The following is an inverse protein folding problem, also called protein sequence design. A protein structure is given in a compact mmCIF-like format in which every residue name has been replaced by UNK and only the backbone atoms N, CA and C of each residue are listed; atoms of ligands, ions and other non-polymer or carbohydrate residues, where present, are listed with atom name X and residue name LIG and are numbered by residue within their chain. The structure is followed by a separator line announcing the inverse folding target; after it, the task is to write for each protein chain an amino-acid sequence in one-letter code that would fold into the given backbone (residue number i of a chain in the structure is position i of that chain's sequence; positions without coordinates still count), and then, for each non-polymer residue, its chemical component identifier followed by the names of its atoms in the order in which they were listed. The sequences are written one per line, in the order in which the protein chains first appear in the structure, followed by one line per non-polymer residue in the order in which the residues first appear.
data_IF_938604144556
#
_entry.id   IF_938604144556
#
_cell.length_a   1.000
_cell.length_b   1.000
_cell.length_c   1.000
_cell.angle_alpha   90.00
_cell.angle_beta   90.00
_cell.angle_gamma   90.00
#
_symmetry.space_group_name_H-M   'P 1'
#
loop_
_entity.id
_entity.type
_entity.pdbx_description
1 polymer ?
#
# COMPACT_ATOMS: atom_id res chain seq x y z
N UNK A 1 26.40 -40.57 -3.00
CA UNK A 1 25.51 -41.30 -3.48
C UNK A 1 24.09 -40.34 -3.53
N UNK A 2 23.83 -39.05 -3.21
CA UNK A 2 22.91 -38.07 -3.66
C UNK A 2 23.71 -37.58 -5.22
N UNK A 3 24.78 -37.24 -5.45
CA UNK A 3 25.26 -36.54 -6.86
C UNK A 3 25.68 -37.98 -7.84
N UNK A 4 25.50 -39.13 -6.87
CA UNK A 4 25.33 -40.32 -8.15
C UNK A 4 24.03 -40.82 -8.52
N UNK A 5 23.17 -40.47 -7.77
CA UNK A 5 21.37 -40.44 -8.16
C UNK A 5 21.13 -39.49 -8.89
N UNK A 6 21.67 -38.13 -8.87
CA UNK A 6 21.98 -36.96 -10.08
C UNK A 6 22.47 -37.26 -11.15
N UNK A 7 23.49 -37.86 -11.26
CA UNK A 7 24.50 -38.26 -12.88
C UNK A 7 23.66 -39.35 -13.57
N UNK A 8 22.80 -40.44 -12.81
CA UNK A 8 21.85 -41.33 -13.52
C UNK A 8 20.66 -40.39 -14.47
N UNK A 9 20.14 -39.34 -14.30
CA UNK A 9 19.31 -38.72 -14.56
C UNK A 9 18.02 -39.36 -14.64
N UNK A 10 17.52 -40.36 -13.85
CA UNK A 10 16.58 -41.04 -13.67
C UNK A 10 15.00 -40.53 -13.21
N UNK A 11 15.07 -38.95 -13.52
CA UNK A 11 14.22 -38.38 -12.48
C UNK A 11 13.44 -38.76 -10.90
N UNK A 12 14.32 -39.33 -10.50
CA UNK A 12 13.91 -39.69 -9.13
C UNK A 12 14.26 -38.99 -8.36
N UNK A 13 14.83 -37.68 -8.37
CA UNK A 13 15.16 -36.57 -7.60
C UNK A 13 14.89 -35.23 -7.91
N UNK A 14 14.60 -34.58 -6.74
CA UNK A 14 14.49 -33.29 -6.92
C UNK A 14 14.98 -32.14 -6.23
N UNK A 15 15.25 -31.01 -6.28
CA UNK A 15 16.16 -29.83 -5.81
C UNK A 15 15.64 -28.66 -5.65
N UNK A 16 16.16 -28.11 -4.50
CA UNK A 16 14.74 -26.49 -4.53
C UNK A 16 13.69 -26.62 -3.59
N UNK A 17 13.36 -25.44 -3.08
CA UNK A 17 12.20 -25.39 -1.81
C UNK A 17 11.05 -25.98 -2.77
N UNK A 18 10.43 -25.33 -3.89
CA UNK A 18 9.34 -25.59 -4.69
C UNK A 18 8.99 -26.71 -4.48
N UNK A 19 10.08 -27.62 -5.08
CA UNK A 19 9.87 -29.20 -6.20
C UNK A 19 9.96 -30.25 -4.45
N UNK A 20 10.95 -29.72 -3.49
CA UNK A 20 10.91 -30.29 -2.29
C UNK A 20 9.70 -30.46 -1.50
N UNK A 21 8.84 -28.91 -1.53
CA UNK A 21 7.33 -29.00 -0.83
C UNK A 21 6.51 -30.09 -0.91
N UNK A 22 6.48 -30.05 -2.95
CA UNK A 22 5.10 -30.83 -3.68
C UNK A 22 6.09 -32.25 -3.30
N UNK A 23 6.98 -32.48 -3.37
CA UNK A 23 7.14 -33.60 -3.08
C UNK A 23 7.11 -34.62 -1.82
N UNK A 24 6.74 -33.33 -0.60
CA UNK A 24 6.59 -33.81 0.88
C UNK A 24 5.03 -33.61 0.70
N UNK A 25 4.75 -32.69 -0.31
CA UNK A 25 2.74 -32.85 0.10
C UNK A 25 2.28 -34.04 -0.69
N UNK A 26 2.91 -34.74 -1.75
CA UNK A 26 2.42 -35.84 -2.47
C UNK A 26 3.02 -37.01 -1.11
N UNK A 27 3.63 -37.16 -0.68
CA UNK A 27 4.31 -38.03 -0.14
C UNK A 27 5.19 -39.00 -0.97
N UNK A 28 5.85 -38.44 -1.91
CA UNK A 28 7.00 -39.15 -2.81
C UNK A 28 8.38 -39.26 -2.37
N UNK A 29 8.55 -38.72 -0.76
CA UNK A 29 9.94 -38.48 -0.23
C UNK A 29 10.45 -39.96 0.58
N UNK A 30 11.22 -40.35 0.14
CA UNK A 30 11.84 -41.18 0.43
C UNK A 30 13.29 -41.02 1.62
N UNK A 31 14.01 -39.76 1.01
CA UNK A 31 15.23 -39.53 1.82
C UNK A 31 15.20 -37.86 1.10
N UNK A 32 15.21 -37.39 2.59
CA UNK A 32 15.05 -35.71 2.40
C UNK A 32 16.50 -35.30 3.10
N UNK A 33 17.57 -34.05 2.05
CA UNK A 33 18.58 -33.64 2.70
C UNK A 33 18.54 -32.15 3.09
N UNK A 34 18.41 -31.51 4.07
CA UNK A 34 18.34 -30.42 4.29
C UNK A 34 19.62 -30.01 4.26
N UNK A 35 19.68 -28.55 3.33
CA UNK A 35 20.79 -27.95 3.49
C UNK A 35 20.41 -26.52 4.76
N UNK A 36 20.88 -25.99 5.81
CA UNK A 36 20.97 -25.21 6.57
C UNK A 36 21.14 -23.88 6.47
N UNK A 37 22.28 -23.17 5.42
CA UNK A 37 21.84 -22.18 4.68
C UNK A 37 21.33 -22.42 2.86
N UNK A 38 20.04 -22.42 3.14
CA UNK A 38 19.08 -21.93 2.33
C UNK A 38 18.55 -20.57 2.67
N UNK A 39 18.93 -19.63 1.88
CA UNK A 39 18.42 -18.29 1.68
C UNK A 39 17.09 -18.10 1.13
N UNK A 40 15.71 -18.22 1.66
CA UNK A 40 14.19 -18.42 1.36
C UNK A 40 13.78 -17.66 2.59
N UNK A 41 13.10 -16.88 2.67
CA UNK A 41 11.66 -16.61 3.64
C UNK A 41 10.59 -17.19 2.98
N UNK A 42 9.83 -17.80 4.21
CA UNK A 42 8.45 -18.06 4.06
C UNK A 42 7.34 -16.54 4.54
N UNK A 43 6.72 -15.85 3.64
CA UNK A 43 5.45 -15.33 3.71
C UNK A 43 4.30 -15.94 3.72
N UNK A 44 3.28 -15.42 4.62
CA UNK A 44 2.04 -15.83 4.67
C UNK A 44 1.24 -14.75 4.44
N UNK A 45 0.46 -14.74 3.02
CA UNK A 45 -0.20 -13.58 2.86
C UNK A 45 -1.93 -13.81 3.15
N UNK A 46 -2.36 -13.13 3.57
CA UNK A 46 -4.03 -13.12 4.31
C UNK A 46 -4.90 -12.70 3.49
N UNK A 47 -5.04 -12.72 2.32
CA UNK A 47 -6.90 -12.01 1.57
C UNK A 47 -7.85 -11.82 2.93
N UNK A 48 -8.11 -10.43 2.63
CA UNK A 48 -8.37 -9.61 4.02
C UNK A 48 -10.54 -10.14 3.32
N UNK A 49 -10.66 -9.74 2.28
CA UNK A 49 -11.97 -10.46 1.57
C UNK A 49 -12.18 -11.36 1.44
N UNK A 50 -11.41 -12.58 1.11
CA UNK A 50 -11.53 -14.09 1.61
C UNK A 50 -11.27 -15.05 2.34
N UNK A 51 -10.69 -14.22 3.26
CA UNK A 51 -10.01 -15.06 4.36
C UNK A 51 -8.97 -16.24 3.75
N UNK A 52 -8.70 -16.08 2.52
CA UNK A 52 -7.80 -17.63 2.07
C UNK A 52 -6.11 -16.77 2.53
N UNK A 53 -5.61 -17.93 2.56
CA UNK A 53 -4.03 -17.94 2.95
C UNK A 53 -3.59 -18.14 2.11
N UNK A 54 -2.51 -17.41 1.45
CA UNK A 54 -1.18 -17.91 0.48
C UNK A 54 -0.20 -17.84 0.89
N UNK A 55 0.59 -18.73 0.61
CA UNK A 55 2.32 -19.09 0.98
C UNK A 55 3.36 -18.81 0.41
N UNK A 56 3.96 -17.90 0.71
CA UNK A 56 5.16 -17.83 -0.57
C UNK A 56 6.59 -18.17 -0.40
N UNK A 57 7.32 -18.45 -0.96
CA UNK A 57 8.85 -19.05 -0.58
C UNK A 57 9.56 -17.94 -1.34
N UNK A 58 10.33 -17.38 -0.97
CA UNK A 58 10.93 -16.08 -2.04
C UNK A 58 12.32 -16.15 -1.21
N UNK A 59 13.41 -16.05 -2.31
CA UNK A 59 14.80 -15.66 -1.93
C UNK A 59 14.98 -13.98 -1.69
N UNK A 60 15.94 -13.31 -1.14
CA UNK A 60 16.29 -11.75 -0.60
C UNK A 60 15.65 -11.22 -2.53
N UNK A 61 16.37 -11.93 -3.30
CA UNK A 61 16.30 -11.07 -4.58
C UNK A 61 15.02 -11.24 -4.88
N UNK A 62 14.02 -12.69 -4.84
CA UNK A 62 12.67 -12.45 -5.13
C UNK A 62 11.73 -11.52 -4.55
N UNK A 63 12.56 -11.43 -3.09
CA UNK A 63 11.21 -10.88 -1.90
C UNK A 63 11.43 -9.00 -2.77
N UNK A 64 12.77 -8.40 -3.37
CA UNK A 64 12.43 -7.10 -4.49
C UNK A 64 11.27 -6.89 -5.08
N UNK A 65 11.17 -8.04 -5.81
CA UNK A 65 9.89 -7.96 -6.60
C UNK A 65 8.70 -8.15 -5.99
N UNK A 66 7.98 -6.62 -5.96
CA UNK A 66 6.83 -6.24 -4.76
C UNK A 66 5.77 -7.40 -5.55
N UNK A 67 5.68 -7.38 -6.51
CA UNK A 67 4.66 -8.05 -7.79
C UNK A 67 3.51 -9.60 -6.71
N UNK A 68 5.08 -10.06 -6.29
CA UNK A 68 4.70 -11.76 -5.43
C UNK A 68 3.55 -10.82 -3.76
N UNK A 69 3.85 -9.48 -3.79
CA UNK A 69 2.43 -8.71 -2.98
C UNK A 69 1.16 -8.38 -3.01
N UNK A 70 1.31 -8.00 -4.49
CA UNK A 70 0.44 -6.89 -5.07
C UNK A 70 -1.08 -8.10 -5.64
N UNK A 71 -1.85 -7.85 -5.27
CA UNK A 71 -3.05 -8.82 -5.55
C UNK A 71 -3.72 -8.36 -7.08
N UNK A 72 -3.35 -9.21 -8.44
CA UNK A 72 -3.54 -8.96 -9.52
C UNK A 72 -5.14 -9.10 -9.63
N UNK A 73 -5.80 -10.21 -8.77
CA UNK A 73 -7.28 -10.21 -8.76
C UNK A 73 -7.98 -8.76 -9.05
N UNK A 74 -8.02 -7.95 -8.10
CA UNK A 74 -8.19 -6.94 -7.82
C UNK A 74 -8.57 -6.27 -9.43
N UNK A 75 -7.44 -6.16 -9.93
CA UNK A 75 -7.66 -5.15 -11.40
C UNK A 75 -7.78 -5.88 -12.86
N UNK A 76 -7.90 -7.28 -12.79
CA UNK A 76 -9.09 -8.15 -13.57
C UNK A 76 -10.16 -8.20 -13.16
N UNK A 77 -10.67 -7.96 -11.68
CA UNK A 77 -12.43 -7.90 -11.48
C UNK A 77 -12.57 -6.74 -11.86
N UNK A 78 -11.75 -5.44 -11.47
CA UNK A 78 -12.01 -4.42 -11.81
C UNK A 78 -12.04 -3.36 -13.65
N UNK A 79 -12.40 -3.80 -14.55
CA UNK A 79 -12.21 -3.26 -15.90
C UNK A 79 -12.69 -1.86 -15.54
N UNK A 80 -11.52 -1.32 -16.29
CA UNK A 80 -11.96 0.36 -17.06
C UNK A 80 -12.05 1.09 -15.55
N UNK A 81 -11.63 0.99 -14.44
CA UNK A 81 -11.62 2.08 -13.28
C UNK A 81 -10.38 3.19 -13.73
N UNK A 82 -10.43 4.18 -13.41
CA UNK A 82 -9.14 5.02 -13.45
C UNK A 82 -8.32 5.42 -12.29
N UNK A 83 -9.04 5.06 -11.54
CA UNK A 83 -8.40 5.23 -9.91
C UNK A 83 -7.89 3.68 -9.05
N UNK A 84 -7.16 3.65 -8.43
CA UNK A 84 -6.72 2.62 -7.69
C UNK A 84 -6.28 3.48 -5.77
N UNK A 85 -6.75 2.80 -5.07
CA UNK A 85 -6.12 3.22 -3.89
C UNK A 85 -5.27 2.78 -3.15
N UNK A 86 -3.88 2.92 -3.11
CA UNK A 86 -3.77 1.99 -2.49
C UNK A 86 -2.74 1.97 -0.80
N UNK A 87 -3.45 2.91 -0.23
CA UNK A 87 -3.38 2.81 0.96
C UNK A 87 -2.37 3.86 1.63
N UNK A 88 -1.40 3.50 2.53
CA UNK A 88 -0.14 4.24 2.60
C UNK A 88 -0.65 4.93 4.24
N UNK A 89 -1.40 4.86 4.65
CA UNK A 89 -2.16 5.74 5.91
C UNK A 89 -0.68 4.82 7.06
N UNK A 90 -1.05 5.78 8.21
CA UNK A 90 -0.80 5.31 9.87
C UNK A 90 0.83 4.51 9.55
N UNK A 91 1.41 4.36 8.98
CA UNK A 91 2.81 3.89 8.84
C UNK A 91 4.16 4.09 10.02
N UNK A 92 3.52 4.05 11.00
CA UNK A 92 4.21 4.78 12.43
C UNK A 92 5.82 3.72 12.71
N UNK A 93 5.69 2.55 12.62
CA UNK A 93 6.86 1.96 13.15
C UNK A 93 7.94 1.47 11.72
N UNK A 94 7.90 2.08 10.57
CA UNK A 94 8.58 2.28 9.53
C UNK A 94 10.22 2.47 10.38
N UNK A 95 10.95 1.74 9.85
CA UNK A 95 12.29 2.22 10.15
C UNK A 95 12.82 1.38 11.30
N UNK A 96 11.80 1.08 11.99
CA UNK A 96 12.80 -0.15 13.34
C UNK A 96 12.99 -1.26 13.23
N UNK A 97 13.00 -1.68 12.28
CA UNK A 97 13.70 -3.51 12.24
C UNK A 97 14.94 -2.93 11.70
N UNK A 98 15.80 -4.50 12.01
CA UNK A 98 17.63 -4.31 11.28
C UNK A 98 17.70 -4.33 10.05
N UNK A 99 16.65 -4.51 9.15
CA UNK A 99 17.29 -4.51 7.51
C UNK A 99 17.20 -2.46 7.45
N UNK A 100 15.84 -2.16 8.04
CA UNK A 100 15.75 -0.53 7.12
C UNK A 100 16.22 0.41 8.53
N UNK A 101 16.47 -0.08 9.67
CA UNK A 101 17.15 1.04 10.68
C UNK A 101 18.16 2.14 10.47
N UNK A 102 18.62 1.79 9.43
CA UNK A 102 20.09 2.56 8.84
C UNK A 102 19.61 3.66 8.20
N UNK A 103 18.29 3.46 6.96
CA UNK A 103 17.99 4.06 6.11
C UNK A 103 16.95 5.29 6.71
N UNK A 104 16.70 6.70 6.06
CA UNK A 104 16.42 7.12 6.48
C UNK A 104 14.73 7.16 6.28
N UNK A 105 13.66 7.05 7.34
CA UNK A 105 12.20 7.00 6.99
C UNK A 105 11.30 7.78 6.13
N UNK A 106 11.91 8.80 5.88
CA UNK A 106 11.04 9.64 4.21
C UNK A 106 11.41 8.73 3.15
N UNK A 107 13.06 8.29 2.85
CA UNK A 107 13.45 7.65 1.83
C UNK A 107 12.41 6.34 1.87
N UNK A 108 12.53 5.25 2.77
CA UNK A 108 11.77 4.23 2.94
C UNK A 108 10.42 3.81 2.16
N UNK A 109 9.54 5.23 2.94
CA UNK A 109 8.24 5.71 2.36
C UNK A 109 8.72 6.11 0.90
N UNK A 110 9.33 7.08 1.19
CA UNK A 110 8.58 7.70 -0.73
C UNK A 110 8.98 6.59 -1.49
N UNK A 111 10.62 5.69 -1.48
CA UNK A 111 10.51 4.71 -2.35
C UNK A 111 9.98 3.67 -2.62
N UNK A 112 9.48 3.03 -1.28
CA UNK A 112 7.99 1.97 -1.85
C UNK A 112 6.97 2.71 -2.46
N UNK A 113 6.42 3.92 -2.44
CA UNK A 113 5.17 4.50 -2.90
C UNK A 113 5.72 4.74 -4.47
N UNK A 114 7.06 4.89 -4.34
CA UNK A 114 7.44 5.15 -6.00
C UNK A 114 7.16 3.74 -7.20
N UNK A 115 8.26 2.96 -6.09
CA UNK A 115 7.91 1.14 -6.50
C UNK A 115 6.13 0.92 -7.09
N UNK A 116 5.51 0.96 -5.81
CA UNK A 116 4.34 0.39 -5.86
C UNK A 116 3.54 1.57 -7.16
N UNK A 117 3.47 2.76 -7.50
CA UNK A 117 2.82 3.54 -8.24
C UNK A 117 3.56 3.54 -9.54
N UNK A 118 4.58 3.32 -9.61
CA UNK A 118 5.37 2.85 -11.23
C UNK A 118 5.07 1.53 -12.02
N UNK A 119 4.75 0.84 -10.32
CA UNK A 119 4.50 -0.84 -10.79
C UNK A 119 3.09 -0.81 -11.38
N UNK A 120 2.19 -0.41 -10.88
CA UNK A 120 0.52 0.00 -11.19
C UNK A 120 0.39 1.08 -12.90
N UNK A 121 1.15 1.74 -12.97
CA UNK A 121 1.28 2.63 -13.65
C UNK A 121 1.51 1.89 -15.13
N UNK A 122 2.85 1.02 -15.24
CA UNK A 122 2.99 0.28 -16.15
C UNK A 122 2.36 -0.39 -16.61
N UNK A 123 1.78 -1.63 -15.37
CA UNK A 123 0.77 -2.70 -16.30
C UNK A 123 -0.47 -2.05 -16.35
N UNK A 124 -1.09 -0.93 -15.62
CA UNK A 124 -2.23 -0.56 -15.70
C UNK A 124 -2.57 1.05 -15.98
N UNK A 125 -1.88 1.47 -17.30
CA UNK A 125 -1.50 3.15 -17.87
C UNK A 125 -2.81 4.14 -18.09
N UNK A 126 -3.84 3.70 -17.79
CA UNK A 126 -5.20 4.05 -17.36
C UNK A 126 -5.16 4.46 -16.23
N UNK A 127 -4.64 3.91 -15.30
CA UNK A 127 -5.18 3.82 -14.06
C UNK A 127 -3.77 4.96 -13.01
N UNK A 128 -4.64 5.28 -12.34
CA UNK A 128 -3.91 6.60 -11.71
C UNK A 128 -4.10 6.06 -9.62
N UNK A 129 -2.45 5.77 -9.25
CA UNK A 129 -2.61 5.61 -7.95
C UNK A 129 -2.91 6.86 -7.28
N UNK A 130 -3.96 6.55 -5.79
CA UNK A 130 -4.02 7.56 -5.06
C UNK A 130 -3.99 6.98 -3.59
N UNK A 131 -3.11 7.76 -2.92
CA UNK A 131 -2.65 7.60 -1.90
C UNK A 131 -3.36 8.39 -0.34
N UNK A 132 -3.12 7.97 0.71
CA UNK A 132 -3.63 8.58 2.17
C UNK A 132 -2.40 9.92 2.24
N UNK A 133 -3.20 11.20 2.63
CA UNK A 133 -1.93 11.77 2.52
C UNK A 133 -0.99 13.00 4.00
N UNK A 134 -2.07 11.62 4.74
CA UNK A 134 -1.49 11.99 6.28
C UNK A 134 0.58 11.28 6.05
N UNK A 135 0.84 10.86 5.88
CA UNK A 135 2.44 10.37 5.94
C UNK A 135 3.11 11.74 4.89
N UNK A 136 2.14 12.06 4.04
CA UNK A 136 3.06 12.83 3.44
C UNK A 136 3.46 14.50 4.27
N UNK A 137 2.56 14.79 5.27
CA UNK A 137 2.23 16.14 5.69
C UNK A 137 3.82 16.28 6.38
N UNK A 138 4.32 15.14 7.15
CA UNK A 138 5.66 15.69 7.57
C UNK A 138 6.86 16.03 6.66
N UNK A 139 6.29 15.35 5.30
CA UNK A 139 7.73 15.28 4.34
C UNK A 139 7.98 16.68 3.68
N UNK A 140 9.60 17.14 3.78
CA UNK A 140 9.84 18.32 2.91
C UNK A 140 9.93 18.25 1.46
N UNK A 141 9.68 19.49 0.70
CA UNK A 141 9.61 19.38 -0.96
C UNK A 141 10.19 18.92 -1.52
N UNK A 142 11.43 18.89 -1.12
CA UNK A 142 12.56 18.53 -1.70
C UNK A 142 12.63 16.90 -1.88
N UNK A 143 12.52 16.23 -0.99
CA UNK A 143 12.20 15.05 -1.06
C UNK A 143 11.15 14.50 -2.09
N UNK A 144 9.68 14.94 -1.82
CA UNK A 144 8.74 14.71 -2.72
C UNK A 144 9.08 14.86 -3.96
N UNK A 145 9.57 16.12 -4.55
CA UNK A 145 10.44 16.18 -5.81
C UNK A 145 11.37 15.08 -6.56
N UNK A 146 12.46 14.93 -5.66
CA UNK A 146 13.53 14.06 -5.64
C UNK A 146 13.23 12.65 -5.99
N UNK A 147 12.11 12.48 -5.57
CA UNK A 147 11.06 11.06 -5.55
C UNK A 147 10.03 10.92 -6.83
N UNK A 148 10.11 12.30 -7.38
CA UNK A 148 8.80 12.67 -8.45
C UNK A 148 7.60 11.76 -7.94
N UNK A 149 6.77 12.02 -6.74
CA UNK A 149 5.85 11.98 -6.35
C UNK A 149 4.63 12.05 -6.71
N UNK A 150 4.46 13.08 -7.28
CA UNK A 150 3.51 14.28 -7.74
C UNK A 150 3.23 13.83 -9.40
N UNK A 151 4.11 13.31 -10.11
CA UNK A 151 4.08 12.30 -11.47
C UNK A 151 3.44 11.10 -10.78
N UNK A 152 3.46 10.06 -9.84
CA UNK A 152 2.65 9.05 -9.83
C UNK A 152 1.53 9.05 -8.67
N UNK A 153 1.44 9.55 -8.07
CA UNK A 153 0.03 9.68 -7.41
C UNK A 153 -0.39 10.40 -7.19
N UNK A 154 -1.82 10.52 -6.78
CA UNK A 154 -2.96 11.35 -6.51
C UNK A 154 -2.87 11.67 -4.88
N UNK A 155 -2.99 12.66 -3.62
CA UNK A 155 -3.07 12.51 -2.60
C UNK A 155 -4.70 12.26 -2.30
N UNK A 156 -5.07 11.77 -1.13
CA UNK A 156 -6.45 11.95 -0.59
C UNK A 156 -6.19 12.47 0.38
N UNK A 157 -6.86 13.61 1.32
CA UNK A 157 -6.79 14.24 2.47
C UNK A 157 -7.90 14.34 3.14
N UNK A 158 -7.80 13.42 3.98
CA UNK A 158 -8.51 13.03 5.18
C UNK A 158 -8.43 14.24 6.57
N UNK A 159 -9.42 14.33 7.02
CA UNK A 159 -9.87 15.05 8.54
C UNK A 159 -11.27 14.42 8.85
N UNK A 160 -11.71 13.55 9.83
CA UNK A 160 -12.65 13.31 10.36
C UNK A 160 -13.16 14.48 11.72
N UNK A 161 -12.85 15.07 11.91
CA UNK A 161 -12.77 16.21 12.62
C UNK A 161 -13.58 17.39 11.97
N UNK A 162 -14.56 18.18 12.74
CA UNK A 162 -15.28 19.30 12.29
C UNK A 162 -14.08 20.64 12.21
N UNK A 163 -13.30 20.47 12.93
CA UNK A 163 -12.08 21.57 12.31
C UNK A 163 -10.78 20.77 11.55
N UNK A 164 -11.04 21.07 10.20
CA UNK A 164 -10.13 20.51 9.10
C UNK A 164 -8.66 21.08 9.10
N UNK A 165 -9.07 22.60 9.13
CA UNK A 165 -7.17 23.43 9.17
C UNK A 165 -6.49 23.05 10.93
N UNK A 166 -7.36 22.89 11.80
CA UNK A 166 -6.16 22.48 12.73
C UNK A 166 -5.71 21.12 12.71
N UNK A 167 -5.66 20.46 12.09
CA UNK A 167 -4.97 19.13 11.28
C UNK A 167 -4.21 19.05 9.84
N UNK A 168 -5.11 20.37 9.49
CA UNK A 168 -4.15 20.28 7.67
C UNK A 168 -4.29 21.61 7.75
N UNK A 169 -3.24 22.77 8.14
CA UNK A 169 -3.22 24.19 7.89
C UNK A 169 -2.65 24.61 6.42
N UNK A 170 -3.09 25.42 5.90
CA UNK A 170 -3.24 26.30 4.85
C UNK A 170 -1.44 25.79 4.31
N UNK A 171 -0.22 25.67 4.95
CA UNK A 171 0.92 25.75 4.85
C UNK A 171 0.96 24.11 3.78
N UNK A 172 0.16 23.19 4.65
CA UNK A 172 0.19 21.67 4.24
C UNK A 172 -0.45 21.95 2.60
N UNK A 173 -1.09 22.25 2.64
CA UNK A 173 -2.09 22.67 1.25
C UNK A 173 -1.43 23.42 0.30
N UNK A 174 -0.51 24.47 0.89
CA UNK A 174 0.07 25.28 -0.46
C UNK A 174 1.53 24.12 -0.73
N UNK A 175 1.93 23.60 0.27
CA UNK A 175 3.08 22.07 -0.22
C UNK A 175 2.45 21.28 -1.36
N UNK A 176 1.17 21.00 -0.66
CA UNK A 176 0.58 19.85 -1.83
C UNK A 176 0.49 20.18 -3.31
N UNK A 177 -0.46 21.53 -3.26
CA UNK A 177 -0.67 22.23 -4.48
C UNK A 177 1.02 22.62 -5.02
N UNK A 178 2.03 22.73 -4.62
CA UNK A 178 3.26 23.11 -5.35
C UNK A 178 3.84 21.57 -6.27
N UNK A 179 3.39 20.29 -5.12
CA UNK A 179 4.04 19.34 -6.22
C UNK A 179 2.83 18.49 -6.92
N UNK A 180 1.70 18.14 -6.28
CA UNK A 180 0.20 17.66 -7.05
C UNK A 180 -0.43 18.23 -7.85
N UNK A 181 -0.60 18.26 -9.07
CA UNK A 181 -1.33 18.74 -9.87
C UNK A 181 -2.68 18.70 -9.70
N UNK A 182 -3.25 17.41 -8.71
CA UNK A 182 -4.38 17.20 -8.47
C UNK A 182 -4.71 16.54 -6.80
N UNK A 183 -6.18 16.84 -6.38
CA UNK A 183 -5.61 16.33 -5.05
C UNK A 183 -6.97 15.67 -4.66
N UNK A 184 -7.50 14.60 -3.61
CA UNK A 184 -8.98 13.98 -3.75
C UNK A 184 -9.29 14.15 -1.88
N UNK A 185 -10.13 14.44 -1.54
CA UNK A 185 -10.42 14.79 -0.23
C UNK A 185 -11.41 13.33 0.29
N UNK A 186 -11.43 13.50 1.40
CA UNK A 186 -12.57 12.05 2.17
C UNK A 186 -12.74 12.71 3.68
N UNK A 187 -13.87 12.46 3.46
CA UNK A 187 -14.69 12.50 4.83
C UNK A 187 -15.59 11.08 5.61
N UNK A 188 -16.38 11.68 6.61
CA UNK A 188 -16.90 10.14 7.17
C UNK A 188 -17.98 10.17 7.78
N UNK A 189 -18.90 9.50 7.00
CA UNK A 189 -20.44 9.38 7.53
C UNK A 189 -20.27 8.07 8.46
N UNK A 190 -19.61 7.23 8.76
CA UNK A 190 -19.81 6.23 10.21
C UNK A 190 -18.33 6.06 10.39
N UNK A 191 -18.23 6.01 12.10
CA UNK A 191 -16.81 5.36 12.44
C UNK A 191 -16.31 6.87 12.77
N UNK A 192 -14.44 6.74 12.37
CA UNK A 192 -14.05 7.66 12.91
C UNK A 192 -14.16 8.82 14.54
N UNK A 193 -14.76 8.30 14.96
CA UNK A 193 -15.09 9.17 16.17
C UNK A 193 -15.76 8.41 17.44
N UNK A 194 -15.08 8.11 18.64
CA UNK A 194 -15.19 7.25 19.56
C UNK A 194 -15.40 6.05 19.49
N UNK A 195 -14.54 5.07 19.73
CA UNK A 195 -13.84 3.43 19.40
C UNK A 195 -14.97 2.72 20.21
N UNK A 196 -16.11 3.21 20.93
CA UNK A 196 -17.09 2.35 21.60
C UNK A 196 -18.66 2.86 21.19
N UNK A 197 -18.89 3.95 20.68
CA UNK A 197 -19.51 4.03 19.64
C UNK A 197 -20.79 3.33 19.20
N UNK A 198 -21.87 2.56 19.69
CA UNK A 198 -22.64 1.59 18.72
C UNK A 198 -23.40 2.38 17.80
N UNK A 199 -23.86 3.96 18.25
CA UNK A 199 -24.86 4.39 16.96
C UNK A 199 -23.95 5.90 16.19
N UNK A 200 -23.83 5.76 14.85
CA UNK A 200 -23.08 6.72 14.45
C UNK A 200 -23.81 8.18 14.59
N UNK A 201 -23.10 9.26 15.06
CA UNK A 201 -23.21 10.51 15.16
C UNK A 201 -24.21 11.30 14.12
N UNK A 202 -24.72 11.32 13.77
CA UNK A 202 -25.45 11.57 11.71
C UNK A 202 -24.79 13.06 12.04
N UNK A 203 -25.10 13.84 13.02
CA UNK A 203 -24.68 15.29 12.59
C UNK A 203 -23.51 15.95 12.72
N UNK A 204 -22.83 14.78 13.38
CA UNK A 204 -21.44 15.37 13.35
C UNK A 204 -20.86 14.77 12.17
N UNK A 205 -21.50 13.56 11.62
CA UNK A 205 -20.52 13.46 10.21
C UNK A 205 -21.31 14.23 9.34
N UNK A 206 -22.10 14.74 9.18
CA UNK A 206 -22.86 15.94 8.53
C UNK A 206 -22.27 17.50 8.35
N UNK A 207 -21.83 17.60 9.57
CA UNK A 207 -20.98 18.53 9.49
C UNK A 207 -19.73 18.71 9.02
N UNK A 208 -19.04 17.39 9.00
CA UNK A 208 -18.12 17.09 8.75
C UNK A 208 -17.94 17.26 7.13
N UNK A 209 -18.68 16.66 6.60
CA UNK A 209 -19.22 16.70 5.25
C UNK A 209 -19.37 18.14 4.56
N UNK A 210 -20.03 18.86 4.99
CA UNK A 210 -20.23 20.59 4.58
C UNK A 210 -19.23 20.76 4.92
N UNK A 211 -17.89 21.22 5.46
CA UNK A 211 -16.63 21.57 5.69
C UNK A 211 -15.99 21.09 4.78
N UNK A 212 -16.26 19.92 4.22
CA UNK A 212 -15.43 19.58 3.30
C UNK A 212 -15.33 20.11 1.86
N UNK A 213 -16.83 20.40 1.88
CA UNK A 213 -17.13 21.67 0.58
C UNK A 213 -16.37 22.74 0.68
N UNK A 214 -16.45 23.20 2.06
CA UNK A 214 -16.15 24.58 2.27
C UNK A 214 -14.38 24.80 1.57
N UNK A 215 -13.97 23.40 2.73
CA UNK A 215 -12.49 23.79 2.24
C UNK A 215 -12.06 23.23 0.83
N UNK A 216 -12.72 22.42 0.26
CA UNK A 216 -12.65 22.17 -1.52
C UNK A 216 -13.03 23.45 -1.98
N UNK A 217 -14.10 24.01 -2.00
CA UNK A 217 -14.19 25.66 -2.46
C UNK A 217 -13.23 26.31 -2.47
N UNK A 218 -12.36 26.56 -0.88
CA UNK A 218 -11.21 27.45 -0.66
C UNK A 218 -9.61 27.36 -0.93
N UNK A 219 -9.41 25.28 -0.84
CA UNK A 219 -8.09 25.55 -1.52
C UNK A 219 -7.91 25.21 -2.93
N UNK A 220 -8.94 24.49 -3.71
CA UNK A 220 -9.34 23.68 -5.00
C UNK A 220 -8.49 25.07 -6.06
N UNK A 221 -8.73 26.07 -5.60
CA UNK A 221 -7.86 27.43 -6.62
C UNK A 221 -6.50 26.66 -6.80
N UNK A 222 -6.13 26.60 -5.64
CA UNK A 222 -4.28 26.54 -5.19
C UNK A 222 -4.06 25.28 -6.04
N UNK A 223 -4.39 24.20 -6.68
CA UNK A 223 -4.01 23.16 -7.22
C UNK A 223 -4.44 23.59 -9.09
N UNK A 224 -3.45 22.84 -9.76
CA UNK A 224 -3.11 23.55 -11.09
C UNK A 224 -4.89 22.82 -12.03
N UNK A 225 -5.21 21.84 -10.99
CA UNK A 225 -5.98 20.79 -11.77
C UNK A 225 -7.02 20.89 -10.93
N UNK A 226 -7.67 21.11 -9.70
CA UNK A 226 -8.25 21.03 -8.98
C UNK A 226 -8.82 19.68 -7.97
N UNK A 227 -9.76 19.77 -7.26
CA UNK A 227 -10.02 18.49 -6.62
C UNK A 227 -10.74 17.70 -7.36
N UNK A 228 -10.36 16.38 -7.85
CA UNK A 228 -10.91 15.39 -8.51
C UNK A 228 -12.24 14.84 -7.88
N UNK A 229 -12.35 15.01 -6.49
CA UNK A 229 -13.63 14.52 -5.94
C UNK A 229 -13.48 14.57 -4.44
N UNK A 230 -14.32 13.71 -3.84
CA UNK A 230 -14.60 13.42 -2.38
C UNK A 230 -15.06 11.87 -2.13
N UNK A 231 -14.28 11.63 -1.24
CA UNK A 231 -14.74 9.90 -0.67
C UNK A 231 -15.63 10.39 0.55
N UNK A 232 -16.71 9.43 0.67
CA UNK A 232 -17.31 9.41 1.91
C UNK A 232 -16.59 8.05 2.86
N UNK A 233 -16.09 8.08 3.71
CA UNK A 233 -16.08 6.72 4.40
C UNK A 233 -16.49 6.50 5.70
N UNK A 234 -16.83 4.86 5.90
CA UNK A 234 -17.32 4.36 6.60
C UNK A 234 -16.45 3.45 7.22
N UNK A 235 -15.98 3.55 8.16
CA UNK A 235 -14.64 2.80 9.59
C UNK A 235 -15.95 2.46 9.83
N UNK A 236 -15.14 0.85 10.06
CA UNK A 236 -15.28 -0.26 11.20
C UNK A 236 -14.22 -0.64 11.67
N UNK A 237 -13.63 0.66 12.63
CA UNK A 237 -13.25 0.23 13.93
C UNK A 237 -13.97 0.05 14.97
N UNK A 238 -14.38 -1.30 15.47
CA UNK A 238 -14.97 -1.79 16.39
C UNK A 238 -17.16 -1.74 16.50
#
# INVERSE_FOLDING_TARGET
RYFDEISQDTGKYCFGVVDTLRALELGSVETLICWENLDIQRYVLKNHATAEEKILHLTPEQEKDKTHFTDKEVMEVHQGIRFLHIGCDEVFQLGECPRCRNQMRESLFLAHVTRVATYVRQHYPSVTPIIWDDMLRHLSPQSLEEFRIGELVEPMVWVYAEDVYRFVPSMVWDKLAAVFPYVWSASAFKGAFGETLYIPNVKRHLENNLRWLEVMAAEGPKFKGGFRGIAITGWQRY
#
